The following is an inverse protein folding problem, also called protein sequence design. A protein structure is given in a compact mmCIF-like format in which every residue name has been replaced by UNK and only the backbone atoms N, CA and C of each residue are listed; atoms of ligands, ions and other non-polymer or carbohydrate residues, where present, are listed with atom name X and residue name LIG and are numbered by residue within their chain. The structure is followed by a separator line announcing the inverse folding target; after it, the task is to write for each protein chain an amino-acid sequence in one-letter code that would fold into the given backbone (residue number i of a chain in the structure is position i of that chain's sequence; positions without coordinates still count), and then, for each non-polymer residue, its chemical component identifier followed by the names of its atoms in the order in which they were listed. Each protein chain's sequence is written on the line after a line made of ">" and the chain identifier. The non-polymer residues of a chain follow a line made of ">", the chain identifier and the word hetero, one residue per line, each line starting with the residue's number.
data_IF_361706181935
#
_entry.id   IF_361706181935
#
_cell.length_a   1.000
_cell.length_b   1.000
_cell.length_c   1.000
_cell.angle_alpha   90.00
_cell.angle_beta   90.00
_cell.angle_gamma   90.00
#
_symmetry.space_group_name_H-M   'P 1'
#
loop_
_entity.id
_entity.type
_entity.pdbx_description
1 polymer ?
#
# COMPACT_ATOMS: atom_id res chain seq x y z
N UNK A 1 11.33 -67.42 -23.14
CA UNK A 1 9.94 -67.92 -22.86
C UNK A 1 8.51 -67.15 -22.82
N UNK A 2 7.99 -67.36 -24.31
CA UNK A 2 6.38 -67.71 -23.87
C UNK A 2 5.44 -66.94 -22.59
N UNK A 3 4.37 -66.43 -22.71
CA UNK A 3 3.79 -65.53 -23.52
C UNK A 3 2.90 -64.29 -22.88
N UNK A 4 2.26 -63.44 -23.44
CA UNK A 4 1.16 -63.40 -24.73
C UNK A 4 0.44 -64.24 -24.70
N UNK A 5 -1.00 -63.55 -25.11
CA UNK A 5 -1.26 -62.38 -25.40
C UNK A 5 -1.92 -61.62 -24.41
N UNK A 6 -3.53 -60.71 -24.51
CA UNK A 6 -4.33 -60.30 -25.17
C UNK A 6 -5.58 -58.94 -25.22
N UNK A 7 -5.90 -58.27 -25.78
CA UNK A 7 -7.06 -57.30 -25.93
C UNK A 7 -8.01 -57.37 -25.77
N UNK A 8 -9.34 -56.48 -25.00
CA UNK A 8 -10.36 -55.73 -26.38
C UNK A 8 -10.59 -54.47 -25.66
N UNK A 9 -11.59 -53.29 -26.65
CA UNK A 9 -12.08 -52.41 -25.87
C UNK A 9 -13.21 -52.47 -26.71
N UNK A 10 -14.63 -51.44 -26.24
CA UNK A 10 -15.45 -51.03 -27.52
C UNK A 10 -15.76 -49.70 -26.56
N UNK A 11 -16.86 -48.75 -27.16
CA UNK A 11 -16.95 -47.49 -28.01
C UNK A 11 -18.50 -47.69 -27.99
N UNK A 12 -19.31 -46.54 -26.91
CA UNK A 12 -20.38 -46.12 -27.12
C UNK A 12 -20.87 -44.87 -27.41
N UNK A 13 -21.55 -44.39 -28.08
CA UNK A 13 -21.66 -43.14 -28.11
C UNK A 13 -23.37 -41.59 -27.95
N UNK A 14 -22.84 -40.52 -27.60
CA UNK A 14 -24.16 -39.34 -27.47
C UNK A 14 -25.56 -40.27 -27.74
N UNK A 15 -25.89 -39.63 -27.00
CA UNK A 15 -27.30 -38.94 -26.98
C UNK A 15 -27.64 -37.66 -26.28
N UNK A 16 -28.77 -36.70 -27.04
CA UNK A 16 -29.05 -35.51 -26.44
C UNK A 16 -29.96 -35.50 -26.57
N UNK A 17 -31.02 -34.72 -25.33
CA UNK A 17 -32.75 -34.64 -25.58
C UNK A 17 -32.45 -32.82 -25.56
N UNK A 18 -33.39 -31.93 -25.93
CA UNK A 18 -33.75 -30.88 -25.86
C UNK A 18 -35.03 -31.39 -25.86
N UNK A 19 -35.91 -30.31 -25.22
CA UNK A 19 -37.49 -30.54 -25.18
C UNK A 19 -38.14 -29.18 -24.73
N UNK A 20 -38.99 -27.94 -25.39
CA UNK A 20 -38.60 -26.65 -25.17
C UNK A 20 -39.67 -26.37 -25.25
N UNK A 21 -40.89 -25.89 -24.36
CA UNK A 21 -41.93 -24.80 -24.31
C UNK A 21 -42.94 -25.92 -23.99
N UNK A 22 -44.35 -25.15 -23.44
CA UNK A 22 -45.46 -24.59 -24.07
C UNK A 22 -46.31 -23.25 -23.04
N UNK A 23 -46.91 -22.58 -23.61
CA UNK A 23 -47.76 -21.23 -22.41
C UNK A 23 -49.36 -21.58 -22.58
N UNK A 24 -49.87 -21.13 -22.01
CA UNK A 24 -51.34 -21.15 -21.79
C UNK A 24 -51.74 -20.46 -20.50
N UNK A 25 -52.67 -19.58 -20.56
CA UNK A 25 -53.47 -18.76 -19.48
C UNK A 25 -54.52 -19.52 -19.61
N UNK A 26 -55.64 -18.76 -18.44
CA UNK A 26 -57.10 -18.88 -18.19
C UNK A 26 -57.31 -20.10 -16.96
N UNK A 27 -58.12 -19.95 -16.06
CA UNK A 27 -59.31 -18.08 -15.42
C UNK A 27 -59.20 -19.01 -13.84
N UNK A 28 -59.68 -17.75 -12.94
CA UNK A 28 -59.83 -17.96 -11.96
C UNK A 28 -60.58 -18.66 -10.70
N UNK A 29 -59.89 -18.82 -9.70
CA UNK A 29 -60.82 -19.61 -8.71
C UNK A 29 -60.36 -19.44 -7.29
N UNK A 30 -60.94 -18.61 -6.02
CA UNK A 30 -60.62 -18.61 -4.51
C UNK A 30 -58.91 -18.33 -3.87
N UNK A 31 -59.16 -17.69 -2.83
CA UNK A 31 -58.30 -17.27 -1.99
C UNK A 31 -58.21 -18.12 -1.06
N UNK A 32 -57.43 -19.50 -0.22
CA UNK A 32 -56.85 -19.59 0.43
C UNK A 32 -55.59 -19.99 0.54
N UNK A 33 -54.65 -19.23 1.89
CA UNK A 33 -53.19 -19.23 2.04
C UNK A 33 -52.49 -20.59 2.41
N UNK A 34 -51.51 -20.66 1.76
CA UNK A 34 -50.40 -22.12 2.19
C UNK A 34 -49.46 -21.65 1.85
N UNK A 35 -48.23 -21.74 3.05
CA UNK A 35 -47.06 -21.87 3.07
C UNK A 35 -46.24 -21.82 1.59
N UNK A 36 -45.20 -20.91 1.87
CA UNK A 36 -44.20 -20.11 1.17
C UNK A 36 -42.80 -20.95 2.08
N UNK A 37 -42.01 -21.60 1.52
CA UNK A 37 -41.44 -22.65 2.15
C UNK A 37 -39.91 -21.79 2.39
N UNK A 38 -38.86 -22.01 3.30
CA UNK A 38 -37.83 -21.21 3.53
C UNK A 38 -36.60 -21.48 2.35
N UNK A 39 -36.54 -20.58 1.71
CA UNK A 39 -35.49 -20.07 0.96
C UNK A 39 -34.29 -20.57 0.98
N UNK A 40 -33.85 -21.64 0.32
CA UNK A 40 -32.62 -22.39 0.59
C UNK A 40 -31.85 -21.70 1.03
N UNK A 41 -30.98 -21.54 1.69
CA UNK A 41 -29.26 -20.60 2.26
C UNK A 41 -28.45 -21.05 1.32
N UNK A 42 -27.90 -20.28 0.71
CA UNK A 42 -26.87 -20.55 -0.85
C UNK A 42 -25.72 -20.88 0.43
N UNK A 43 -24.78 -22.27 0.19
CA UNK A 43 -24.12 -22.68 0.76
C UNK A 43 -22.84 -21.70 0.36
N UNK A 44 -21.59 -21.76 1.36
CA UNK A 44 -20.73 -20.62 0.62
C UNK A 44 -19.85 -21.63 -0.54
N UNK A 45 -19.65 -20.96 -1.63
CA UNK A 45 -18.73 -21.27 -2.26
C UNK A 45 -17.19 -21.38 -1.71
N UNK A 46 -16.78 -22.90 -1.93
CA UNK A 46 -15.86 -23.18 -1.49
C UNK A 46 -15.09 -22.20 -2.02
N UNK A 47 -13.56 -22.03 -1.36
CA UNK A 47 -12.61 -20.74 -1.12
C UNK A 47 -11.91 -21.75 -2.11
N UNK A 48 -11.69 -20.73 -3.34
CA UNK A 48 -10.38 -21.11 -4.48
C UNK A 48 -9.21 -21.72 -3.64
N UNK A 49 -8.48 -22.58 -3.94
CA UNK A 49 -7.10 -23.49 -3.73
C UNK A 49 -6.18 -22.08 -3.93
N UNK A 50 -5.27 -21.80 -2.94
CA UNK A 50 -4.34 -20.66 -3.83
C UNK A 50 -3.42 -21.33 -5.15
N UNK A 51 -3.68 -20.11 -5.83
CA UNK A 51 -2.46 -21.29 -7.38
C UNK A 51 -0.82 -20.41 -6.97
N UNK A 52 -0.06 -21.33 -6.82
CA UNK A 52 0.97 -21.38 -6.66
C UNK A 52 1.63 -20.65 -7.76
N UNK A 53 2.75 -19.53 -7.47
CA UNK A 53 3.37 -18.81 -8.59
C UNK A 53 5.13 -18.88 -8.38
N UNK A 54 6.10 -19.63 -9.71
CA UNK A 54 7.42 -19.75 -9.30
C UNK A 54 7.30 -21.03 -8.48
N UNK A 55 8.20 -20.50 -7.96
CA UNK A 55 8.78 -21.52 -6.33
C UNK A 55 7.64 -21.84 -5.45
N UNK A 56 6.62 -21.10 -5.23
CA UNK A 56 5.64 -20.68 -4.88
C UNK A 56 5.75 -19.75 -3.56
N UNK A 57 6.79 -19.16 -3.30
CA UNK A 57 7.28 -17.96 -2.81
C UNK A 57 5.78 -17.13 -2.60
N UNK A 58 5.09 -17.11 -3.97
CA UNK A 58 3.87 -16.21 -4.11
C UNK A 58 3.05 -17.09 -4.65
N UNK A 59 1.43 -16.59 -4.28
CA UNK A 59 0.64 -17.46 -4.65
C UNK A 59 -0.19 -16.60 -5.43
N UNK A 60 -1.54 -16.74 -6.54
CA UNK A 60 -2.61 -16.14 -6.91
C UNK A 60 -3.81 -16.69 -5.58
N UNK A 61 -4.66 -16.05 -4.70
CA UNK A 61 -5.32 -16.25 -4.07
C UNK A 61 -6.93 -15.39 -4.02
N UNK A 62 -6.42 -14.77 -5.23
CA UNK A 62 -8.04 -13.73 -5.43
C UNK A 62 -7.92 -12.00 -5.76
N UNK A 63 -8.72 -11.48 -5.43
CA UNK A 63 -8.61 -10.40 -5.62
C UNK A 63 -8.42 -9.34 -3.67
N UNK A 64 -7.57 -8.57 -3.40
CA UNK A 64 -7.41 -8.54 -2.20
C UNK A 64 -8.67 -7.93 -1.18
N UNK A 65 -8.27 -8.97 0.34
CA UNK A 65 -9.53 -8.38 0.70
C UNK A 65 -9.56 -6.92 1.07
N UNK A 66 -10.46 -6.42 1.91
CA UNK A 66 -10.65 -5.12 3.04
C UNK A 66 -10.45 -3.72 2.28
N UNK A 67 -10.62 -4.19 1.05
CA UNK A 67 -10.02 -2.85 -0.22
C UNK A 67 -11.12 -1.57 0.43
N UNK A 68 -11.25 -0.61 0.49
CA UNK A 68 -11.70 0.75 0.25
C UNK A 68 -12.20 0.91 -1.04
N UNK A 69 -13.79 0.86 -1.25
CA UNK A 69 -14.13 1.18 -2.95
C UNK A 69 -14.52 2.01 -3.04
N UNK A 70 -13.76 2.80 -4.09
CA UNK A 70 -13.61 4.10 -4.66
C UNK A 70 -15.14 4.64 -4.84
N UNK A 71 -14.86 6.13 -4.91
CA UNK A 71 -16.42 7.09 -4.86
C UNK A 71 -16.06 7.83 -5.47
N UNK A 72 -16.55 8.08 -6.78
CA UNK A 72 -16.97 9.22 -7.19
C UNK A 72 -17.36 10.56 -6.31
N UNK A 73 -16.94 11.59 -6.31
CA UNK A 73 -17.22 12.39 -5.39
C UNK A 73 -18.66 13.63 -6.05
N UNK A 74 -20.08 13.08 -5.48
CA UNK A 74 -21.06 13.98 -6.07
C UNK A 74 -20.85 16.05 -6.56
N UNK A 75 -21.65 16.25 -7.44
CA UNK A 75 -21.71 17.66 -7.39
C UNK A 75 -21.85 18.08 -5.92
N UNK A 76 -21.45 19.69 -4.91
CA UNK A 76 -21.93 19.70 -3.96
C UNK A 76 -21.04 19.42 -3.01
N UNK A 77 -20.16 18.15 -3.39
CA UNK A 77 -19.98 17.19 -1.75
C UNK A 77 -18.47 17.59 -1.48
N UNK A 78 -18.61 17.61 -0.36
CA UNK A 78 -17.05 18.08 0.76
C UNK A 78 -16.20 16.97 0.36
N UNK A 79 -15.22 16.66 0.14
CA UNK A 79 -14.01 15.79 -0.16
C UNK A 79 -13.87 15.10 1.63
N UNK A 80 -13.60 13.51 1.33
CA UNK A 80 -13.18 12.88 2.96
C UNK A 80 -12.02 13.70 3.38
N UNK A 81 -11.35 13.50 3.90
CA UNK A 81 -10.12 14.06 4.20
C UNK A 81 -9.78 12.37 4.38
N UNK A 82 -7.85 12.31 3.15
CA UNK A 82 -7.16 11.15 3.49
C UNK A 82 -6.22 11.32 4.35
N UNK A 83 -5.91 10.46 4.98
CA UNK A 83 -4.53 10.87 5.96
C UNK A 83 -3.61 9.04 5.45
N UNK A 84 -2.75 9.18 4.86
CA UNK A 84 -1.78 7.81 4.17
C UNK A 84 -0.95 7.89 5.68
N UNK A 85 -1.17 6.72 6.04
CA UNK A 85 0.67 6.31 6.78
C UNK A 85 1.08 5.04 6.09
N UNK A 86 2.70 5.31 6.18
CA UNK A 86 3.98 4.21 5.56
C UNK A 86 5.05 4.25 6.08
N UNK A 87 5.48 2.73 5.96
CA UNK A 87 6.45 2.35 6.91
C UNK A 87 8.19 1.95 6.02
N UNK A 88 8.86 2.71 6.21
CA UNK A 88 10.24 2.28 4.77
C UNK A 88 10.73 1.41 5.46
N UNK A 89 11.60 0.14 4.79
CA UNK A 89 12.51 -0.71 5.44
C UNK A 89 11.03 -1.96 6.15
N UNK A 90 10.31 -1.98 5.59
CA UNK A 90 9.09 -3.08 5.73
C UNK A 90 9.66 -4.59 6.69
N UNK A 91 10.43 -4.42 7.12
CA UNK A 91 10.90 -5.98 7.81
C UNK A 91 9.93 -6.31 9.63
N UNK A 92 10.05 -7.27 9.87
CA UNK A 92 9.28 -8.02 11.08
C UNK A 92 10.63 -8.28 11.93
N UNK A 93 11.40 -7.58 13.10
CA UNK A 93 12.59 -7.99 13.63
C UNK A 93 12.42 -8.19 15.12
N UNK A 94 13.69 -8.31 16.08
CA UNK A 94 13.41 -7.94 17.51
C UNK A 94 12.54 -7.11 17.75
N UNK A 95 12.17 -6.08 17.50
CA UNK A 95 11.68 -5.09 17.86
C UNK A 95 10.08 -5.09 17.60
N UNK A 96 9.42 -5.94 16.42
CA UNK A 96 8.35 -6.30 16.08
C UNK A 96 7.07 -5.51 15.62
N UNK A 97 8.16 -4.15 15.80
CA UNK A 97 7.09 -2.72 14.79
C UNK A 97 6.29 -3.10 13.78
N UNK A 98 6.42 -4.06 12.92
CA UNK A 98 5.68 -4.55 11.82
C UNK A 98 4.82 -5.04 12.24
N UNK A 99 4.49 -6.20 12.84
CA UNK A 99 3.23 -6.55 13.77
C UNK A 99 2.69 -5.85 14.89
N UNK A 100 3.56 -4.55 15.20
CA UNK A 100 2.78 -3.94 16.59
C UNK A 100 1.99 -2.80 15.60
N UNK A 101 2.05 -2.20 14.82
CA UNK A 101 1.54 -0.95 13.83
C UNK A 101 0.35 -2.15 12.72
N UNK A 102 0.25 -3.04 12.52
CA UNK A 102 -0.78 -3.71 12.06
C UNK A 102 -1.54 -3.94 13.10
N UNK A 103 -1.07 -4.28 14.31
CA UNK A 103 -2.00 -4.26 15.56
C UNK A 103 -2.81 -2.81 15.34
N UNK A 104 -2.28 -1.69 15.70
CA UNK A 104 -2.93 -0.36 15.49
C UNK A 104 -3.68 -0.81 14.14
N UNK A 105 -3.20 -0.94 13.15
CA UNK A 105 -4.33 -0.58 11.70
C UNK A 105 -5.83 -1.66 12.00
N UNK A 106 -5.52 -2.71 12.33
CA UNK A 106 -7.05 -3.57 12.92
C UNK A 106 -7.89 -2.90 14.04
N UNK A 107 -7.05 -1.82 15.20
CA UNK A 107 -7.74 -1.49 15.94
C UNK A 107 -8.38 -0.25 15.76
N UNK A 108 -7.75 0.53 14.53
CA UNK A 108 -8.51 1.95 14.31
C UNK A 108 -9.34 1.99 13.37
N UNK A 109 -9.44 0.00 12.19
CA UNK A 109 -10.20 -0.12 11.03
C UNK A 109 -9.70 0.93 10.18
N UNK A 110 -8.22 0.91 9.54
CA UNK A 110 -7.41 1.34 8.96
C UNK A 110 -6.48 0.90 8.26
N UNK A 111 -5.75 1.13 6.93
CA UNK A 111 -5.20 0.18 6.38
C UNK A 111 -3.49 1.45 6.22
N UNK A 112 -2.69 0.59 5.66
CA UNK A 112 -1.22 1.37 5.99
C UNK A 112 -0.41 0.80 4.48
N UNK A 113 0.30 1.67 4.09
CA UNK A 113 1.52 0.72 3.33
C UNK A 113 2.89 0.82 3.65
N UNK A 114 3.16 -0.43 3.39
CA UNK A 114 4.70 -1.17 4.15
C UNK A 114 5.30 -1.31 2.59
N UNK A 115 6.37 -0.51 2.93
CA UNK A 115 7.44 -0.35 1.63
C UNK A 115 8.53 -1.00 2.15
N UNK A 116 8.61 -2.44 1.22
CA UNK A 116 9.25 -3.66 1.68
C UNK A 116 10.60 -3.29 0.77
N UNK A 117 11.49 -3.39 1.73
CA UNK A 117 13.61 -3.52 1.03
C UNK A 117 13.34 -5.02 0.44
N UNK A 118 13.75 -5.49 -0.76
CA UNK A 118 13.73 -6.71 -1.37
C UNK A 118 14.74 -7.71 -0.72
N UNK A 119 15.62 -7.10 -0.14
CA UNK A 119 16.76 -8.02 0.64
C UNK A 119 16.15 -8.40 1.86
N UNK A 120 15.37 -8.06 2.68
CA UNK A 120 14.95 -8.31 3.60
C UNK A 120 14.16 -9.89 2.97
N UNK A 121 14.05 -10.24 2.12
CA UNK A 121 13.69 -11.54 1.80
C UNK A 121 14.52 -12.33 0.74
N UNK A 122 16.30 -11.88 1.14
CA UNK A 122 17.13 -12.84 0.85
C UNK A 122 18.28 -13.15 2.31
N UNK A 123 18.43 -14.08 2.47
CA UNK A 123 19.43 -14.62 3.20
C UNK A 123 20.68 -13.83 3.14
N UNK A 124 21.72 -13.44 3.79
CA UNK A 124 23.26 -13.27 4.23
C UNK A 124 23.73 -14.03 3.27
N UNK A 125 24.21 -15.12 3.50
CA UNK A 125 24.92 -16.43 2.95
C UNK A 125 24.36 -16.51 1.31
N UNK A 126 23.37 -15.50 0.99
CA UNK A 126 23.30 -15.57 -0.72
C UNK A 126 23.11 -13.91 -1.20
N UNK A 127 23.99 -13.12 -0.40
CA UNK A 127 24.21 -11.89 -0.32
C UNK A 127 24.33 -11.33 -2.09
N UNK A 128 25.48 -12.13 -2.26
CA UNK A 128 25.78 -11.96 -3.77
C UNK A 128 24.67 -12.51 -4.91
N UNK A 129 23.59 -12.82 -4.93
CA UNK A 129 22.41 -12.80 -5.46
C UNK A 129 22.06 -11.46 -5.50
N UNK A 130 22.34 -10.50 -5.02
CA UNK A 130 22.23 -9.54 -5.33
C UNK A 130 23.03 -8.15 -5.87
N UNK A 131 23.11 -7.68 -7.29
CA UNK A 131 23.62 -6.63 -8.02
C UNK A 131 23.24 -5.64 -8.09
N UNK A 132 23.36 -4.88 -6.72
CA UNK A 132 23.18 -3.28 -6.81
C UNK A 132 23.68 -2.55 -8.16
N UNK A 133 22.87 -1.99 -8.95
CA UNK A 133 23.27 -0.77 -9.59
C UNK A 133 24.91 -0.01 -8.94
N UNK A 134 25.76 0.36 -10.16
CA UNK A 134 27.20 0.90 -9.85
C UNK A 134 27.81 0.61 -8.13
N UNK A 135 27.28 -0.98 -7.87
CA UNK A 135 27.80 -1.58 -6.75
C UNK A 135 28.68 -2.60 -6.45
N UNK A 136 29.42 -3.18 -6.16
CA UNK A 136 29.58 -4.58 -5.79
C UNK A 136 28.79 -5.71 -5.71
N UNK A 137 28.96 -6.71 -5.96
CA UNK A 137 27.75 -8.07 -5.85
C UNK A 137 27.84 -8.31 -4.44
N UNK A 138 26.36 -8.14 -3.74
CA UNK A 138 25.84 -8.52 -1.90
C UNK A 138 26.30 -7.08 -1.53
N UNK A 139 26.58 -5.81 -1.58
CA UNK A 139 26.54 -4.58 -1.25
C UNK A 139 25.07 -4.09 -0.78
N UNK A 140 25.13 -3.97 1.04
CA UNK A 140 23.71 -3.39 1.49
C UNK A 140 24.06 -2.28 2.13
N UNK A 141 23.44 -1.10 2.32
CA UNK A 141 23.24 -0.53 3.69
C UNK A 141 22.91 -0.97 4.84
N UNK A 142 21.37 -1.04 4.60
CA UNK A 142 20.46 -1.87 5.33
C UNK A 142 20.79 -3.21 5.12
N UNK A 143 21.93 -3.84 5.40
CA UNK A 143 22.08 -4.96 5.45
C UNK A 143 20.90 -6.20 4.80
N UNK A 144 21.01 -7.82 5.16
CA UNK A 144 20.21 -8.67 4.90
C UNK A 144 19.77 -9.27 6.15
N UNK A 145 18.39 -10.40 5.77
CA UNK A 145 18.19 -10.75 7.29
C UNK A 145 18.77 -12.36 7.31
N UNK A 146 18.36 -12.45 8.61
CA UNK A 146 18.79 -14.73 8.64
C UNK A 146 17.55 -14.95 8.49
N UNK A 147 17.07 -16.21 8.18
CA UNK A 147 15.92 -17.36 7.85
C UNK A 147 15.17 -17.28 9.07
N UNK A 148 15.31 -16.68 10.18
CA UNK A 148 14.56 -16.40 10.87
C UNK A 148 13.20 -15.15 10.71
N UNK A 149 14.09 -13.95 10.36
CA UNK A 149 13.77 -12.63 10.38
C UNK A 149 12.89 -12.59 8.54
N UNK A 150 13.55 -13.55 7.95
CA UNK A 150 12.49 -14.13 6.61
C UNK A 150 11.52 -14.67 6.77
N UNK A 151 11.27 -15.17 7.66
CA UNK A 151 10.36 -16.39 8.20
C UNK A 151 9.25 -15.45 8.73
N UNK A 152 9.79 -14.36 9.85
CA UNK A 152 8.78 -13.47 10.58
C UNK A 152 8.19 -12.50 9.63
N UNK A 153 9.16 -11.74 9.09
CA UNK A 153 8.87 -10.61 7.71
C UNK A 153 8.18 -11.56 6.92
N UNK A 154 8.61 -12.69 5.91
CA UNK A 154 7.09 -13.25 5.63
C UNK A 154 5.49 -13.27 6.08
N UNK A 155 5.47 -13.94 7.57
CA UNK A 155 4.13 -13.83 8.21
C UNK A 155 3.76 -12.82 8.23
N UNK A 156 4.69 -11.81 8.65
CA UNK A 156 4.05 -9.90 8.33
C UNK A 156 3.39 -9.33 7.18
N UNK A 157 3.95 -9.78 6.38
CA UNK A 157 3.42 -9.38 4.65
C UNK A 157 2.27 -10.31 4.45
N UNK A 158 2.65 -11.64 4.54
CA UNK A 158 1.37 -12.04 4.29
C UNK A 158 0.31 -11.68 5.00
N UNK A 159 0.07 -11.59 6.36
CA UNK A 159 -1.04 -11.14 7.18
C UNK A 159 -1.57 -9.74 6.77
N UNK A 160 -0.48 -8.73 6.78
CA UNK A 160 -0.89 -7.33 6.11
C UNK A 160 -1.68 -7.04 4.82
N UNK A 161 -1.44 -7.85 4.10
CA UNK A 161 -2.18 -8.18 3.02
C UNK A 161 -3.55 -8.55 2.72
N UNK A 162 -3.86 -9.28 3.61
CA UNK A 162 -4.64 -10.21 3.96
C UNK A 162 -5.90 -9.48 4.92
N UNK A 163 -5.69 -9.07 5.68
CA UNK A 163 -5.73 -7.34 5.86
C UNK A 163 -6.48 -6.18 5.71
N UNK A 164 -5.43 -5.91 3.90
CA UNK A 164 -5.82 -5.11 3.01
C UNK A 164 -4.92 -3.72 3.13
N UNK A 165 -3.79 -4.19 4.01
CA UNK A 165 -3.06 -3.27 3.88
C UNK A 165 -2.04 -3.41 2.49
N UNK A 166 -1.05 -2.60 2.01
CA UNK A 166 -0.70 -2.62 0.72
C UNK A 166 1.35 -2.95 0.99
N UNK A 167 1.70 -3.56 0.28
CA UNK A 167 3.02 -3.94 0.17
C UNK A 167 3.23 -3.16 -1.32
N UNK A 168 4.71 -2.36 -0.56
CA UNK A 168 4.98 -1.32 -2.27
C UNK A 168 6.59 -1.59 -1.83
N UNK A 169 7.48 -1.61 -2.31
CA UNK A 169 8.73 -1.47 -2.42
C UNK A 169 9.42 -0.15 -1.84
N UNK A 170 10.72 -0.17 -1.05
CA UNK A 170 11.67 0.65 -0.98
C UNK A 170 13.39 0.18 -1.41
N UNK A 171 12.92 -0.43 -2.27
CA UNK A 171 14.15 -0.94 -2.88
C UNK A 171 14.82 -1.81 -2.54
N UNK A 172 16.15 -1.96 -2.79
CA UNK A 172 17.18 -3.19 -2.22
C UNK A 172 18.36 -2.53 -1.09
N UNK A 173 19.59 -2.08 -1.68
CA UNK A 173 20.01 -1.91 -0.55
C UNK A 173 20.51 -0.24 -0.03
N UNK A 174 19.44 0.42 -0.07
CA UNK A 174 19.23 1.44 0.31
C UNK A 174 20.63 2.66 0.53
N UNK A 175 20.87 2.82 -0.91
CA UNK A 175 22.22 3.68 -1.14
C UNK A 175 21.47 5.05 -1.93
N UNK A 176 22.32 5.96 -0.44
CA UNK A 176 22.10 7.15 -0.46
C UNK A 176 23.12 8.16 -0.69
N UNK A 177 23.26 9.24 -1.19
CA UNK A 177 24.30 10.53 -1.48
C UNK A 177 25.03 10.12 -2.69
N UNK A 178 26.46 10.50 -2.86
CA UNK A 178 26.39 10.64 -4.61
C UNK A 178 26.73 8.90 -5.22
N UNK A 179 26.89 8.18 -5.11
CA UNK A 179 26.97 6.69 -5.37
C UNK A 179 25.45 6.14 -4.92
N UNK A 180 24.15 7.19 -4.49
CA UNK A 180 23.05 6.74 -4.47
C UNK A 180 22.12 6.45 -5.59
N UNK A 181 20.40 6.77 -5.18
CA UNK A 181 19.90 7.01 -6.45
C UNK A 181 19.81 7.80 -7.36
N UNK A 182 20.67 9.31 -6.96
CA UNK A 182 20.68 10.41 -8.17
C UNK A 182 21.80 9.81 -8.63
N UNK A 183 22.84 9.05 -8.70
CA UNK A 183 23.53 8.62 -10.20
C UNK A 183 22.77 7.54 -10.54
N UNK A 184 21.59 7.11 -10.86
CA UNK A 184 21.37 6.00 -11.48
C UNK A 184 20.29 6.54 -12.53
N UNK A 185 20.85 5.86 -13.53
CA UNK A 185 19.66 5.49 -14.60
C UNK A 185 18.62 4.94 -14.56
N UNK A 186 17.63 5.25 -15.76
CA UNK A 186 16.18 4.48 -16.11
C UNK A 186 16.60 3.26 -15.72
N UNK A 187 17.44 2.47 -16.54
CA UNK A 187 17.94 1.14 -16.97
C UNK A 187 18.19 0.43 -15.38
N UNK A 188 18.94 1.09 -14.11
CA UNK A 188 19.38 0.63 -13.33
C UNK A 188 18.19 0.77 -12.21
N UNK A 189 17.46 1.62 -12.25
CA UNK A 189 15.94 1.97 -11.59
C UNK A 189 15.37 0.76 -11.97
N UNK A 190 14.96 0.23 -13.20
CA UNK A 190 14.21 -1.18 -13.97
C UNK A 190 15.21 -2.15 -13.47
N UNK A 191 16.53 -2.47 -13.11
CA UNK A 191 17.25 -3.33 -12.71
C UNK A 191 16.80 -3.77 -11.04
N UNK A 192 16.98 -2.41 -10.21
CA UNK A 192 16.74 -2.62 -8.68
C UNK A 192 14.95 -2.98 -8.69
N UNK A 193 14.06 -2.39 -9.38
CA UNK A 193 13.08 -2.99 -9.54
C UNK A 193 12.93 -4.66 -9.87
N UNK A 194 13.43 -4.95 -10.97
CA UNK A 194 13.18 -6.37 -11.12
C UNK A 194 13.82 -7.20 -9.79
N UNK A 195 15.28 -6.95 -9.65
CA UNK A 195 15.73 -7.29 -8.22
C UNK A 195 14.35 -8.09 -6.95
N UNK A 196 14.25 -6.45 -6.43
CA UNK A 196 13.48 -6.41 -5.67
C UNK A 196 12.14 -7.15 -6.01
N UNK A 197 11.49 -7.29 -7.15
CA UNK A 197 10.59 -8.47 -7.54
C UNK A 197 11.16 -9.74 -7.29
N UNK A 198 12.69 -10.24 -7.68
CA UNK A 198 12.93 -11.24 -7.52
C UNK A 198 12.78 -11.91 -6.31
N UNK A 199 13.44 -11.25 -5.26
CA UNK A 199 13.94 -11.48 -3.56
C UNK A 199 12.33 -11.81 -3.10
N UNK A 200 11.27 -11.21 -3.26
CA UNK A 200 9.57 -11.37 -3.17
C UNK A 200 9.09 -12.68 -3.70
N UNK A 201 9.63 -13.15 -5.35
CA UNK A 201 9.04 -14.25 -5.77
C UNK A 201 9.81 -15.16 -6.00
N UNK A 202 11.27 -15.37 -5.00
CA UNK A 202 12.20 -16.40 -4.57
C UNK A 202 12.66 -17.01 -3.53
N UNK A 203 11.77 -15.97 -2.06
CA UNK A 203 11.85 -15.76 -0.80
C UNK A 203 12.71 -17.18 -0.24
N UNK A 204 11.51 -18.91 -0.71
CA UNK A 204 11.50 -19.76 -0.64
C UNK A 204 13.06 -21.03 -1.31
N UNK A 205 13.33 -20.53 -1.98
CA UNK A 205 14.16 -20.64 -2.90
C UNK A 205 15.52 -20.26 -2.00
N UNK A 206 15.62 -19.32 -1.99
CA UNK A 206 16.59 -18.66 -1.21
C UNK A 206 16.84 -18.64 0.66
N UNK A 207 15.59 -18.64 1.04
CA UNK A 207 15.79 -18.52 2.40
C UNK A 207 15.81 -20.39 2.97
N UNK A 208 15.77 -21.37 1.99
CA UNK A 208 15.66 -23.02 2.57
C UNK A 208 13.93 -23.01 3.31
N UNK A 209 13.11 -21.88 3.08
CA UNK A 209 11.44 -22.12 3.96
C UNK A 209 10.46 -22.98 2.93
N UNK A 210 10.57 -23.90 2.12
CA UNK A 210 9.69 -24.96 1.40
C UNK A 210 8.63 -24.54 1.96
N UNK A 211 7.72 -25.22 2.90
CA UNK A 211 7.36 -25.50 3.58
C UNK A 211 6.00 -24.64 4.33
N UNK A 212 6.91 -23.12 4.38
CA UNK A 212 6.34 -21.83 4.56
C UNK A 212 5.02 -21.51 3.52
N UNK A 213 4.33 -20.81 4.33
CA UNK A 213 3.13 -20.72 3.47
C UNK A 213 3.24 -19.55 2.48
N UNK A 214 2.77 -19.39 1.17
CA UNK A 214 3.10 -19.08 -0.14
C UNK A 214 2.53 -17.30 0.43
N UNK A 215 3.37 -16.06 0.32
CA UNK A 215 2.90 -14.49 -0.20
C UNK A 215 1.33 -14.79 -0.93
N UNK A 216 0.01 -14.09 -0.39
CA UNK A 216 -1.52 -13.88 -1.08
C UNK A 216 -1.64 -13.55 -2.51
N UNK A 217 -0.46 -12.97 -2.76
CA UNK A 217 -0.38 -12.18 -4.00
C UNK A 217 0.56 -12.09 -4.97
N UNK A 218 0.27 -12.07 -5.97
CA UNK A 218 1.03 -12.04 -6.97
C UNK A 218 2.03 -10.42 -6.88
N UNK A 219 3.36 -10.12 -7.10
CA UNK A 219 3.97 -9.43 -6.78
C UNK A 219 4.34 -8.44 -8.35
N UNK A 220 4.01 -9.08 -9.44
CA UNK A 220 4.01 -8.36 -10.87
C UNK A 220 3.02 -7.08 -10.96
N UNK A 221 1.77 -7.75 -9.86
CA UNK A 221 0.84 -7.24 -10.05
C UNK A 221 0.39 -6.00 -8.71
N UNK A 222 1.17 -6.57 -7.08
CA UNK A 222 0.84 -5.89 -5.97
C UNK A 222 1.94 -5.14 -5.88
N UNK A 223 2.77 -4.89 -6.44
CA UNK A 223 3.91 -3.48 -6.95
C UNK A 223 3.10 -2.91 -7.67
N UNK A 224 2.45 -1.73 -7.10
CA UNK A 224 1.79 -0.49 -7.46
C UNK A 224 2.76 0.78 -7.51
N UNK A 225 3.85 1.03 -6.47
CA UNK A 225 4.42 2.08 -6.60
C UNK A 225 6.10 1.97 -4.97
N UNK A 226 6.33 3.12 -4.71
CA UNK A 226 7.25 3.23 -4.26
C UNK A 226 7.66 4.09 -3.33
N UNK A 227 8.77 4.28 -2.36
CA UNK A 227 9.55 5.25 -1.87
C UNK A 227 11.16 5.27 -2.71
N UNK A 228 11.83 5.88 -3.03
CA UNK A 228 13.51 5.69 -3.47
C UNK A 228 14.02 6.19 -1.55
N UNK A 229 14.92 5.30 -1.59
CA UNK A 229 15.89 5.57 -0.04
C UNK A 229 16.48 6.93 -0.65
N UNK A 230 16.70 7.50 0.81
CA UNK A 230 16.60 8.98 0.89
C UNK A 230 16.08 9.58 0.10
N UNK A 231 14.79 9.48 -0.70
CA UNK A 231 14.48 10.25 -1.64
C UNK A 231 14.70 11.11 -2.71
N UNK A 232 15.88 9.93 -3.47
CA UNK A 232 16.77 10.19 -4.32
C UNK A 232 16.47 9.82 -5.36
N UNK A 233 17.09 10.21 -6.44
CA UNK A 233 16.98 9.28 -7.98
C UNK A 233 15.35 9.85 -8.70
N UNK A 234 14.94 10.56 -8.30
CA UNK A 234 13.36 10.74 -8.26
C UNK A 234 13.29 11.01 -9.74
N UNK A 235 13.50 11.81 -10.35
CA UNK A 235 13.45 12.38 -12.09
C UNK A 235 13.85 11.21 -12.95
N UNK A 236 14.68 9.99 -12.45
CA UNK A 236 14.90 8.69 -13.27
C UNK A 236 14.14 7.47 -12.79
N UNK A 237 14.20 7.22 -11.51
CA UNK A 237 12.97 6.78 -11.18
C UNK A 237 11.31 6.96 -11.21
N UNK A 238 11.04 7.80 -11.74
CA UNK A 238 9.61 8.18 -12.41
C UNK A 238 9.45 7.42 -13.87
N UNK A 239 10.08 7.67 -14.53
CA UNK A 239 10.29 7.16 -16.02
C UNK A 239 10.41 5.72 -15.92
N UNK A 240 11.22 5.38 -14.80
CA UNK A 240 11.00 3.77 -15.10
C UNK A 240 9.63 3.34 -14.68
N UNK A 241 9.22 3.85 -13.36
CA UNK A 241 8.06 3.56 -12.75
C UNK A 241 6.77 3.58 -13.79
N UNK A 242 6.95 4.72 -14.93
CA UNK A 242 5.71 5.02 -16.06
C UNK A 242 5.92 3.88 -16.80
N UNK A 243 7.20 3.45 -17.20
CA UNK A 243 7.06 2.65 -18.19
C UNK A 243 6.91 1.13 -17.72
N UNK A 244 7.10 0.95 -16.37
CA UNK A 244 6.84 -0.60 -15.94
C UNK A 244 5.47 -0.67 -15.31
N UNK A 245 4.68 0.66 -15.42
CA UNK A 245 2.99 0.18 -15.06
C UNK A 245 3.29 0.77 -13.76
N UNK A 246 4.17 1.30 -12.85
CA UNK A 246 3.36 1.99 -11.44
C UNK A 246 2.36 2.96 -11.73
N UNK A 247 1.93 3.29 -10.40
CA UNK A 247 0.74 4.14 -10.26
C UNK A 247 0.92 5.18 -9.60
N UNK A 248 2.01 5.19 -8.27
CA UNK A 248 1.98 6.38 -7.47
C UNK A 248 3.76 6.25 -7.41
N UNK A 249 4.36 7.26 -7.16
CA UNK A 249 5.68 7.69 -6.69
C UNK A 249 5.44 8.47 -5.14
N UNK A 250 5.91 7.89 -4.12
CA UNK A 250 6.13 9.10 -2.65
C UNK A 250 7.11 9.68 -2.40
N UNK A 251 8.61 9.72 -3.33
CA UNK A 251 9.64 10.60 -3.46
C UNK A 251 9.61 11.79 -3.64
N UNK A 252 8.57 12.19 -3.65
CA UNK A 252 8.40 13.53 -3.76
C UNK A 252 8.47 14.62 -2.61
N UNK A 253 8.93 15.86 -2.72
CA UNK A 253 8.90 16.80 -1.72
C UNK A 253 7.87 17.74 -1.97
N UNK A 254 6.19 17.92 -1.18
CA UNK A 254 5.05 18.27 -1.88
C UNK A 254 5.11 19.42 -0.71
N UNK A 255 4.15 20.67 -1.23
CA UNK A 255 2.72 21.11 -0.98
C UNK A 255 1.71 20.43 -0.19
N UNK A 256 1.42 20.70 0.90
CA UNK A 256 -0.12 19.74 1.41
C UNK A 256 -1.09 20.26 0.62
N UNK A 257 -1.27 20.21 -0.77
CA UNK A 257 -2.78 20.62 -2.15
C UNK A 257 -2.93 19.12 -2.71
N UNK A 258 -4.04 18.98 -2.98
CA UNK A 258 -4.09 17.65 -4.13
C UNK A 258 -3.16 17.60 -5.18
N UNK A 259 -3.14 15.99 -5.51
CA UNK A 259 -1.60 16.03 -6.14
C UNK A 259 -2.49 15.77 -7.54
N UNK A 260 -1.52 15.81 -8.57
CA UNK A 260 -1.21 15.52 -9.64
C UNK A 260 -0.44 14.05 -10.12
N UNK A 261 -0.33 13.90 -11.52
CA UNK A 261 0.13 13.03 -12.16
C UNK A 261 1.56 13.47 -12.84
N UNK A 262 2.98 12.98 -12.75
CA UNK A 262 4.46 13.44 -13.76
C UNK A 262 4.48 11.85 -14.17
N UNK A 263 5.03 12.07 -15.34
CA UNK A 263 5.19 10.90 -16.36
C UNK A 263 4.01 10.01 -16.23
N UNK A 264 2.79 9.63 -15.99
CA UNK A 264 1.76 9.12 -15.81
C UNK A 264 1.70 8.69 -14.57
N UNK A 265 2.31 8.91 -13.54
CA UNK A 265 2.43 8.13 -12.25
C UNK A 265 1.75 9.07 -11.50
N UNK A 266 1.15 8.96 -10.25
CA UNK A 266 0.90 10.01 -9.35
C UNK A 266 2.16 10.57 -8.57
N UNK A 267 2.15 11.51 -8.28
CA UNK A 267 2.99 12.39 -7.53
C UNK A 267 2.11 12.81 -6.24
N UNK A 268 2.65 11.66 -5.19
CA UNK A 268 2.21 11.44 -4.01
C UNK A 268 3.23 11.46 -2.80
N UNK A 269 4.20 12.54 -3.11
CA UNK A 269 5.41 12.93 -2.19
C UNK A 269 5.01 13.20 -0.75
N UNK A 270 5.93 13.12 0.38
CA UNK A 270 5.93 13.56 1.73
C UNK A 270 5.76 15.61 1.81
N UNK A 271 5.33 15.71 2.82
CA UNK A 271 4.58 17.34 2.43
C UNK A 271 4.82 17.79 3.86
N UNK A 272 5.15 19.38 3.28
CA UNK A 272 6.23 20.19 4.60
C UNK A 272 4.38 20.30 5.92
N UNK A 273 5.02 19.67 6.56
CA UNK A 273 3.94 20.08 8.16
C UNK A 273 4.62 21.04 9.18
N UNK A 274 3.66 21.87 10.23
CA UNK A 274 4.01 22.57 10.85
C UNK A 274 5.12 22.22 11.93
N UNK A 275 5.88 22.42 12.48
CA UNK A 275 7.04 22.21 13.36
C UNK A 275 7.06 22.79 14.74
N UNK A 276 5.59 22.02 15.92
CA UNK A 276 5.43 23.27 16.88
C UNK A 276 6.76 23.84 18.20
N UNK A 277 6.63 25.41 18.10
CA UNK A 277 7.90 25.85 18.78
C UNK A 277 8.78 26.56 17.83
N UNK A 278 8.69 25.96 16.76
CA UNK A 278 9.34 26.80 15.99
C UNK A 278 8.84 27.73 15.10
N UNK A 279 9.72 28.31 13.85
CA UNK A 279 9.35 29.40 12.98
C UNK A 279 9.58 28.65 11.45
N UNK A 280 9.31 27.23 11.25
CA UNK A 280 9.88 26.52 10.44
C UNK A 280 8.53 25.09 9.65
N UNK A 281 8.36 24.82 9.02
CA UNK A 281 7.97 23.39 8.54
C UNK A 281 9.02 22.32 8.55
N UNK A 282 8.59 21.26 8.54
CA UNK A 282 10.19 19.75 8.20
C UNK A 282 8.75 19.20 7.29
N UNK A 283 9.58 17.90 7.09
CA UNK A 283 8.88 16.45 6.39
C UNK A 283 8.02 15.93 7.18
N UNK A 284 6.68 15.63 7.08
CA UNK A 284 6.00 14.30 7.42
C UNK A 284 6.35 13.03 7.49
N UNK A 285 7.96 13.26 8.31
CA UNK A 285 8.36 12.08 8.53
C UNK A 285 9.29 12.10 9.89
N UNK A 286 9.19 10.78 10.53
CA UNK A 286 10.06 10.66 11.81
C UNK A 286 11.34 11.24 12.05
N UNK A 287 12.31 10.74 10.90
CA UNK A 287 13.58 11.06 10.64
C UNK A 287 13.45 12.58 10.45
N UNK A 288 12.63 13.45 9.76
CA UNK A 288 12.57 14.67 9.29
C UNK A 288 12.76 15.46 10.75
N UNK A 289 11.82 15.20 11.73
CA UNK A 289 11.51 15.23 13.18
C UNK A 289 12.62 15.18 13.84
N UNK A 290 13.39 14.17 14.27
CA UNK A 290 14.42 13.56 14.84
C UNK A 290 16.20 14.50 14.51
N UNK A 291 16.14 14.73 13.38
CA UNK A 291 17.23 15.60 12.69
C UNK A 291 17.11 17.35 13.59
N UNK A 292 15.84 17.49 13.36
CA UNK A 292 15.55 18.74 13.81
C UNK A 292 15.00 19.17 15.49
N UNK A 293 15.46 17.99 16.14
CA UNK A 293 15.33 17.70 17.68
C UNK A 293 16.59 17.19 18.17
N UNK A 294 17.00 16.59 17.99
CA UNK A 294 17.89 15.96 18.58
C UNK A 294 19.08 15.46 17.71
N UNK A 295 19.04 15.63 16.24
CA UNK A 295 20.84 15.52 16.15
C UNK A 295 21.23 14.07 15.61
N UNK A 296 20.37 12.90 16.26
CA UNK A 296 20.36 11.74 16.64
C UNK A 296 19.60 10.64 16.96
N UNK A 297 19.66 9.43 16.87
CA UNK A 297 18.74 8.37 17.19
C UNK A 297 18.98 7.84 18.63
N UNK A 298 19.91 8.75 19.93
CA UNK A 298 20.36 7.77 20.55
C UNK A 298 20.40 9.85 21.65
N UNK A 299 19.54 10.51 21.52
CA UNK A 299 19.63 11.78 22.19
C UNK A 299 19.41 11.23 23.58
N UNK A 300 19.03 12.37 24.49
CA UNK A 300 18.89 12.97 25.71
C UNK A 300 17.81 12.14 26.30
N UNK A 301 17.59 11.04 27.21
CA UNK A 301 16.29 10.54 27.24
C UNK A 301 15.05 11.55 28.10
N UNK A 302 15.43 12.35 28.79
CA UNK A 302 14.73 13.33 29.49
C UNK A 302 14.16 14.63 27.89
N UNK A 303 14.48 14.27 26.81
CA UNK A 303 13.48 15.33 25.91
C UNK A 303 12.71 14.07 24.90
N UNK A 304 13.07 12.76 25.03
CA UNK A 304 12.31 11.96 24.20
C UNK A 304 10.51 12.22 24.25
N UNK A 305 10.57 12.91 25.22
CA UNK A 305 8.99 13.02 25.62
C UNK A 305 8.39 13.79 24.99
N UNK A 306 9.46 15.34 25.29
CA UNK A 306 8.61 16.59 23.92
C UNK A 306 8.74 16.75 22.64
N UNK A 307 10.24 15.36 22.82
CA UNK A 307 9.97 15.16 20.85
C UNK A 307 8.92 14.33 20.23
N UNK A 308 8.37 13.62 21.07
CA UNK A 308 7.57 12.90 20.35
C UNK A 308 5.85 13.76 20.74
N UNK A 309 5.93 14.46 21.60
CA UNK A 309 4.88 15.81 21.54
C UNK A 309 4.74 16.50 20.19
N UNK A 310 5.96 17.39 20.05
CA UNK A 310 6.10 17.76 19.08
C UNK A 310 6.26 17.46 17.77
N UNK A 311 6.13 16.39 17.61
CA UNK A 311 6.20 15.83 16.27
C UNK A 311 4.52 15.36 16.39
N UNK A 312 3.69 14.40 16.96
CA UNK A 312 2.57 14.51 17.06
C UNK A 312 1.62 15.87 16.84
N UNK A 313 1.62 16.77 17.39
CA UNK A 313 1.06 18.08 17.93
C UNK A 313 1.80 18.44 16.32
N UNK A 314 2.03 18.27 15.75
CA UNK A 314 2.68 18.97 13.99
C UNK A 314 1.95 18.19 13.03
N UNK A 315 1.99 16.97 13.50
CA UNK A 315 1.01 16.06 12.07
C UNK A 315 -0.35 16.53 12.88
N UNK A 316 -0.58 16.64 13.93
CA UNK A 316 -2.24 16.95 13.99
C UNK A 316 -2.42 18.51 13.23
N UNK A 317 -1.54 19.25 13.63
CA UNK A 317 -1.71 20.58 13.09
C UNK A 317 -1.68 20.32 11.49
N UNK A 318 -1.29 19.81 10.54
CA UNK A 318 -1.04 19.20 9.32
C UNK A 318 -2.71 18.55 9.36
N UNK A 319 -3.26 17.95 9.77
CA UNK A 319 -3.98 17.23 10.08
C UNK A 319 -5.10 18.40 9.76
N UNK A 320 -5.25 19.10 10.84
CA UNK A 320 -6.64 20.12 10.97
C UNK A 320 -6.43 20.96 9.85
N UNK A 321 -5.29 21.71 9.43
CA UNK A 321 -4.99 22.71 8.16
C UNK A 321 -5.76 21.90 6.95
N UNK A 322 -5.83 20.61 6.58
CA UNK A 322 -6.12 20.14 5.55
C UNK A 322 -7.74 20.14 6.11
N UNK A 323 -7.68 19.64 6.52
CA UNK A 323 -9.44 19.07 7.65
C UNK A 323 -10.20 20.35 7.15
N UNK A 324 -10.27 21.19 7.91
CA UNK A 324 -11.00 22.47 7.55
C UNK A 324 -11.00 23.15 6.52
N UNK A 325 -9.58 23.20 5.88
CA UNK A 325 -9.30 24.00 4.68
C UNK A 325 -9.39 23.10 3.55
N UNK A 326 -8.31 22.32 2.55
CA UNK A 326 -8.62 22.46 1.32
C UNK A 326 -8.68 21.00 1.41
N UNK A 327 -8.76 19.87 2.12
CA UNK A 327 -9.15 18.79 2.14
C UNK A 327 -8.28 17.58 1.14
N UNK A 328 -6.96 18.34 1.20
CA UNK A 328 -5.68 17.26 0.22
C UNK A 328 -5.66 16.15 1.58
N UNK A 329 -4.97 15.42 0.61
CA UNK A 329 -4.84 14.17 1.75
C UNK A 329 -3.36 14.81 2.85
N UNK A 330 -3.20 14.05 3.63
CA UNK A 330 -2.19 13.97 4.56
C UNK A 330 -1.27 12.91 4.34
N UNK A 331 -0.07 13.18 3.54
CA UNK A 331 0.90 11.80 3.35
C UNK A 331 2.36 11.62 4.95
N UNK A 332 2.34 10.69 5.40
CA UNK A 332 2.85 10.19 6.44
C UNK A 332 3.62 9.08 6.22
N UNK A 333 5.18 9.39 6.36
CA UNK A 333 6.46 8.43 6.30
C UNK A 333 7.06 8.41 7.59
N UNK A 334 7.31 7.06 8.03
CA UNK A 334 8.17 6.53 8.58
C UNK A 334 8.91 5.32 8.84
N UNK A 335 10.10 4.74 9.42
CA UNK A 335 10.81 3.81 9.39
C UNK A 335 10.18 2.68 10.81
N UNK A 336 10.65 1.62 10.53
CA UNK A 336 10.19 0.64 11.73
C UNK A 336 11.80 0.57 12.70
N UNK A 337 11.60 1.94 13.34
CA UNK A 337 12.94 2.36 14.30
C UNK A 337 12.47 2.60 15.59
N UNK A 338 13.39 2.40 16.69
CA UNK A 338 13.53 2.32 18.43
C UNK A 338 13.96 4.07 18.37
N UNK A 339 14.45 4.46 17.46
CA UNK A 339 15.25 6.21 17.71
C UNK A 339 14.34 6.54 18.90
N UNK A 340 15.56 7.47 19.64
CA UNK A 340 14.95 8.13 20.64
C UNK A 340 14.09 7.89 21.73
N UNK A 341 14.43 6.30 22.09
CA UNK A 341 13.42 6.04 23.26
C UNK A 341 11.97 5.53 22.38
N UNK A 342 12.12 4.94 20.94
CA UNK A 342 10.87 4.86 20.51
C UNK A 342 9.64 5.95 20.52
N UNK A 343 10.19 6.91 20.70
CA UNK A 343 9.30 8.11 21.01
C UNK A 343 8.65 8.92 19.78
N UNK A 344 8.51 8.58 18.60
CA UNK A 344 8.06 8.62 17.09
C UNK A 344 7.27 7.53 17.19
N UNK A 345 7.53 6.59 17.56
CA UNK A 345 6.36 5.32 17.18
C UNK A 345 5.29 5.35 18.44
N UNK A 346 5.58 6.10 19.25
CA UNK A 346 4.19 6.71 20.34
C UNK A 346 3.76 8.04 19.53
N UNK A 347 4.00 9.12 19.06
CA UNK A 347 3.72 9.87 18.59
C UNK A 347 3.07 9.97 17.59
N UNK A 348 3.48 8.47 16.68
CA UNK A 348 2.81 8.58 15.55
C UNK A 348 1.26 7.38 15.76
N UNK A 349 1.56 6.42 16.66
CA UNK A 349 0.22 5.81 17.30
C UNK A 349 -1.08 6.83 18.13
N UNK A 350 -0.81 8.09 18.80
CA UNK A 350 -1.01 9.18 19.05
C UNK A 350 -1.93 9.59 18.03
N UNK A 351 -1.28 9.92 16.95
CA UNK A 351 -1.72 10.38 15.97
C UNK A 351 -3.14 9.93 15.15
N UNK A 352 -2.42 8.66 14.94
CA UNK A 352 -3.81 7.90 14.32
C UNK A 352 -5.01 7.56 15.38
N UNK A 353 -4.86 7.30 16.93
CA UNK A 353 -5.65 7.45 17.43
C UNK A 353 -6.58 9.09 18.03
N UNK A 354 -5.84 9.77 17.09
CA UNK A 354 -6.75 11.57 17.04
C UNK A 354 -7.48 11.91 16.02
N UNK A 355 -6.88 11.27 14.99
CA UNK A 355 -7.25 11.86 13.22
C UNK A 355 -8.28 10.51 12.95
N UNK A 356 -7.97 9.39 12.94
CA UNK A 356 -8.84 8.05 12.12
C UNK A 356 -9.85 8.23 12.28
N UNK A 357 -10.20 8.28 13.81
CA UNK A 357 -11.05 8.21 14.60
C UNK A 357 -12.51 9.66 14.15
N UNK A 358 -11.76 10.68 13.73
CA UNK A 358 -12.83 12.12 13.14
C UNK A 358 -13.78 11.72 12.15
N UNK A 359 -14.97 12.08 12.22
CA UNK A 359 -15.76 12.32 10.80
C UNK A 359 -15.25 12.71 9.49
N UNK A 360 -16.00 12.01 8.60
CA UNK A 360 -15.56 12.51 7.10
C UNK A 360 -13.81 11.86 6.91
N UNK A 361 -13.10 10.80 7.74
CA UNK A 361 -11.66 10.82 7.81
C UNK A 361 -11.72 9.17 7.16
N UNK A 362 -10.38 9.09 6.26
CA UNK A 362 -10.30 7.71 5.63
C UNK A 362 -8.80 7.53 5.93
N UNK A 363 -8.46 6.78 6.75
CA UNK A 363 -6.94 6.50 6.80
C UNK A 363 -6.56 4.98 6.12
N UNK A 364 -5.69 5.26 5.11
CA UNK A 364 -5.42 4.33 3.77
C UNK A 364 -4.58 3.77 3.65
N UNK A 365 -4.09 3.02 3.01
CA UNK A 365 -3.11 2.89 1.91
C UNK A 365 -2.94 3.43 1.04
N UNK A 366 -1.55 3.93 0.11
CA UNK A 366 -1.89 4.47 -1.11
C UNK A 366 -2.58 4.12 -2.21
N UNK A 367 -2.14 2.68 -2.28
CA UNK A 367 -3.20 1.87 -3.32
C UNK A 367 -4.32 2.42 -3.16
N UNK A 368 -4.96 2.39 -2.13
CA UNK A 368 -6.51 3.29 -1.66
C UNK A 368 -6.55 4.63 -2.10
N UNK A 369 -5.80 5.19 -1.99
CA UNK A 369 -5.63 6.64 -2.11
C UNK A 369 -5.64 6.55 -3.86
N UNK A 370 -5.30 6.06 -4.45
CA UNK A 370 -4.58 6.31 -5.93
C UNK A 370 -6.14 5.26 -6.48
N UNK A 371 -6.51 4.20 -5.97
CA UNK A 371 -8.23 3.78 -6.61
C UNK A 371 -9.10 4.75 -6.44
N UNK A 372 -9.36 5.65 -5.58
CA UNK A 372 -9.91 6.76 -5.23
C UNK A 372 -9.44 8.09 -6.82
N UNK A 373 -8.32 8.56 -6.55
CA UNK A 373 -7.74 9.51 -7.54
C UNK A 373 -8.13 9.30 -8.88
N UNK A 374 -7.76 7.81 -9.42
CA UNK A 374 -8.04 7.35 -10.63
C UNK A 374 -9.89 6.95 -11.02
N UNK A 375 -10.56 6.84 -9.93
CA UNK A 375 -11.56 6.85 -10.27
C UNK A 375 -12.68 8.43 -10.19
N UNK A 376 -12.12 9.61 -10.04
CA UNK A 376 -12.51 10.92 -9.94
C UNK A 376 -12.81 11.41 -11.54
N UNK A 377 -13.38 12.48 -12.03
CA UNK A 377 -13.12 13.25 -13.05
C UNK A 377 -12.03 13.91 -12.96
N UNK A 378 -10.86 14.34 -13.97
CA UNK A 378 -10.09 14.81 -14.09
C UNK A 378 -10.11 16.79 -13.93
N UNK A 379 -11.53 16.84 -13.78
CA UNK A 379 -11.85 18.29 -13.64
C UNK A 379 -12.02 18.87 -12.49
N UNK A 380 -12.05 17.69 -11.67
CA UNK A 380 -12.69 17.60 -10.14
C UNK A 380 -11.13 17.59 -9.23
N UNK A 381 -10.02 17.05 -10.03
CA UNK A 381 -9.11 17.05 -9.55
C UNK A 381 -8.24 18.03 -9.44
N UNK A 382 -8.17 18.62 -11.11
CA UNK A 382 -7.63 20.20 -11.52
C UNK A 382 -8.23 21.28 -10.69
N UNK A 383 -9.92 21.07 -10.24
CA UNK A 383 -10.28 22.41 -9.75
C UNK A 383 -9.78 22.00 -8.22
N UNK A 384 -10.11 21.23 -7.19
CA UNK A 384 -9.28 20.96 -6.06
C UNK A 384 -8.11 21.17 -6.27
N UNK A 385 -7.06 21.55 -6.90
CA UNK A 385 -6.13 22.06 -7.06
C UNK A 385 -6.00 23.39 -7.28
N UNK A 386 -6.78 23.84 -6.99
CA UNK A 386 -6.72 25.70 -7.08
C UNK A 386 -6.52 25.87 -5.54
N UNK A 387 -7.09 25.41 -4.83
CA UNK A 387 -7.14 25.28 -3.51
C UNK A 387 -5.96 25.74 -2.75
N UNK A 388 -5.16 26.26 -2.17
CA UNK A 388 -4.00 26.37 -1.61
C UNK A 388 -3.96 25.66 -0.38
N UNK A 389 -2.27 25.63 -0.15
CA UNK A 389 -2.24 24.98 1.78
C UNK A 389 -3.16 25.32 2.76
N UNK A 390 -3.69 24.74 3.21
CA UNK A 390 -5.04 24.88 4.13
C UNK A 390 -6.14 25.88 3.37
N UNK A 391 -6.36 25.91 2.52
CA UNK A 391 -7.39 27.45 1.79
C UNK A 391 -8.72 26.05 2.36
N UNK A 392 -9.98 27.03 3.00
CA UNK A 392 -10.71 26.63 2.83
C UNK A 392 -11.88 27.34 1.67
N UNK A 393 -12.58 26.67 0.31
CA UNK A 393 -13.25 27.68 -0.44
C UNK A 393 -14.64 28.38 0.25
N UNK A 394 -13.74 29.41 -0.45
CA UNK A 394 -14.78 31.09 0.38
C UNK A 394 -16.17 30.72 0.18
N UNK A 395 -16.58 30.12 -0.80
CA UNK A 395 -18.15 29.88 -0.45
C UNK A 395 -18.63 28.67 -0.66
N UNK A 396 -18.08 28.15 0.41
CA UNK A 396 -18.07 26.44 0.82
C UNK A 396 -17.75 25.86 -0.44
N UNK A 397 -17.92 23.99 0.22
CA UNK A 397 -17.86 23.17 -0.63
C UNK A 397 -19.35 22.95 -1.61
N UNK A 398 -20.31 23.26 -1.07
CA UNK A 398 -21.48 23.26 -2.38
C UNK A 398 -21.25 24.24 -3.15
N UNK A 399 -20.74 25.05 -3.15
CA UNK A 399 -20.83 26.50 -4.46
C UNK A 399 -19.50 25.63 -5.44
N UNK A 400 -18.64 25.80 -4.21
CA UNK A 400 -16.89 24.72 -5.06
C UNK A 400 -17.52 24.25 -6.10
N UNK A 401 -17.98 22.99 -5.39
CA UNK A 401 -17.91 21.53 -6.68
C UNK A 401 -19.12 22.00 -7.39
N UNK A 402 -19.85 22.63 -7.37
CA UNK A 402 -21.02 23.24 -8.58
C UNK A 402 -20.46 23.37 -9.57
N UNK A 403 -19.78 24.12 -9.82
CA UNK A 403 -18.88 24.50 -10.81
C UNK A 403 -18.12 23.69 -11.77
N UNK A 404 -18.35 22.23 -12.06
CA UNK A 404 -18.14 21.54 -13.22
C UNK A 404 -18.92 20.68 -13.69
N UNK A 405 -19.59 20.82 -14.88
CA UNK A 405 -20.50 19.92 -15.60
C UNK A 405 -20.48 18.44 -15.18
N UNK A 406 -21.45 17.75 -14.92
CA UNK A 406 -21.43 16.32 -14.64
C UNK A 406 -21.29 16.07 -16.49
N UNK A 407 -20.47 15.20 -17.39
CA UNK A 407 -20.62 14.88 -18.67
C UNK A 407 -21.79 13.82 -18.37
N UNK A 408 -22.42 13.49 -19.25
CA UNK A 408 -23.51 12.64 -19.77
C UNK A 408 -23.25 10.87 -19.24
N UNK A 409 -24.04 10.26 -19.18
CA UNK A 409 -23.51 9.09 -18.50
C UNK A 409 -23.52 8.44 -20.30
#
# INVERSE_FOLDING_TARGET
>A
MKAAVAQRAAVGAVATALLAGLAGCSLPGDRSAQEGAPGAKKAPLPKAAPQLIGDGSTAYTGAQPNQLKPRKLKAGQKPPQFVVFSWDGAGEDSQKLFSHFRSVARKYDMTMTYFLSGVYLLPEEKASLYLPPQHSAGRSDIGFNDVQGIRDTVRELRAAWQEGNEVGTHFNGHFCGPEGGDSWSVEDWKSEISQAKSFVKNWRTNSGLADEKPLPFDYDKELIGARTPCLEGRKNFVKAAGELGFRYDTSGINDQIWPEKEGGVWDLGLQMVPFPGRGFETLSMDYNFMVNQSGTVKGDPAQHDYWGRQMRDGLIQAFDRAYDGNRAPLIIGNHFESWNGGTYMRAVEDTIATVCVKKDVKCVSFRQLVDWLDAQDPKVLAKLRTLKVGEAPAAGWPAFQRGVPALAS
#
